data_IF_647124773929
#
_entry.id   IF_647124773929
#
_cell.length_a   1.000
_cell.length_b   1.000
_cell.length_c   1.000
_cell.angle_alpha   90.00
_cell.angle_beta   90.00
_cell.angle_gamma   90.00
#
_symmetry.space_group_name_H-M   'P 1'
#
loop_
_entity.id
_entity.type
_entity.pdbx_description
1 polymer ?
#
# COMPACT_ATOMS: atom_id res chain seq x y z
N UNK A 1 -4.32 9.05 57.65
CA UNK A 1 -5.03 10.49 56.84
C UNK A 1 -5.97 9.87 56.28
N UNK A 2 -7.58 9.18 56.48
CA UNK A 2 -8.56 10.08 56.38
C UNK A 2 -8.48 11.36 55.24
N UNK A 3 -9.50 11.75 54.06
CA UNK A 3 -11.07 11.14 54.28
C UNK A 3 -11.44 11.93 53.08
N UNK A 4 -12.28 10.77 52.45
CA UNK A 4 -13.74 11.59 51.72
C UNK A 4 -13.36 12.19 50.13
N UNK A 5 -14.10 11.57 49.25
CA UNK A 5 -15.51 11.42 48.75
C UNK A 5 -16.00 12.32 47.87
N UNK A 6 -16.61 12.18 46.69
CA UNK A 6 -17.75 12.80 45.90
C UNK A 6 -17.07 13.08 44.40
N UNK A 7 -17.44 12.14 43.35
CA UNK A 7 -19.09 12.30 42.92
C UNK A 7 -19.20 13.75 42.38
N UNK A 8 -19.41 13.91 41.27
CA UNK A 8 -20.55 14.89 40.54
C UNK A 8 -20.64 13.64 38.52
N UNK A 9 -21.25 12.92 38.85
CA UNK A 9 -22.24 13.23 37.51
C UNK A 9 -23.02 13.93 36.98
N UNK A 10 -23.89 14.01 35.97
CA UNK A 10 -25.35 14.95 35.66
C UNK A 10 -24.71 15.94 34.27
N UNK A 11 -25.09 15.46 33.41
CA UNK A 11 -26.14 15.98 32.03
C UNK A 11 -26.00 17.34 31.92
N UNK A 12 -26.26 17.84 31.28
CA UNK A 12 -27.16 18.93 30.20
C UNK A 12 -26.60 19.12 28.75
N UNK A 13 -27.63 18.32 27.61
CA UNK A 13 -28.72 19.04 27.01
C UNK A 13 -28.39 19.52 25.63
N UNK A 14 -29.01 19.47 24.19
CA UNK A 14 -29.02 20.63 23.82
C UNK A 14 -29.32 19.83 22.51
N UNK A 15 -30.28 18.51 21.99
CA UNK A 15 -31.25 18.54 21.50
C UNK A 15 -31.56 19.45 20.52
N UNK A 16 -31.73 18.84 19.15
CA UNK A 16 -32.97 19.83 18.25
C UNK A 16 -32.00 20.95 17.16
N UNK A 17 -32.33 20.97 16.34
CA UNK A 17 -32.15 21.65 14.92
C UNK A 17 -32.82 20.82 13.51
N UNK A 18 -33.23 20.26 13.60
CA UNK A 18 -34.28 20.31 12.05
C UNK A 18 -34.96 21.96 11.67
N UNK A 19 -35.37 21.87 10.52
CA UNK A 19 -35.90 22.96 10.19
C UNK A 19 -34.87 24.07 9.03
N UNK A 20 -35.11 24.33 8.12
CA UNK A 20 -36.28 24.65 7.32
C UNK A 20 -36.62 24.19 6.03
N UNK A 21 -37.27 23.32 5.77
CA UNK A 21 -38.08 23.51 4.63
C UNK A 21 -39.22 24.69 4.15
N UNK A 22 -38.48 25.48 3.62
CA UNK A 22 -39.35 26.90 3.50
C UNK A 22 -39.94 26.73 2.38
N UNK A 23 -41.42 25.98 2.46
CA UNK A 23 -42.12 26.21 1.07
C UNK A 23 -42.72 27.47 1.14
N UNK A 24 -42.60 28.62 0.10
CA UNK A 24 -42.75 29.81 -0.25
C UNK A 24 -43.31 29.53 -1.60
N UNK A 25 -44.44 29.15 -2.03
CA UNK A 25 -45.20 29.49 -3.02
C UNK A 25 -45.56 31.38 -3.21
N UNK A 26 -44.69 31.86 -4.09
CA UNK A 26 -45.86 33.13 -4.19
C UNK A 26 -45.25 33.34 -5.90
N UNK A 27 -46.11 33.52 -6.51
CA UNK A 27 -46.45 33.80 -8.15
C UNK A 27 -46.15 34.80 -9.08
N UNK A 28 -46.33 34.49 -9.89
CA UNK A 28 -46.22 35.32 -11.54
C UNK A 28 -45.20 35.79 -11.93
N UNK A 29 -44.73 35.65 -13.34
CA UNK A 29 -43.95 36.32 -13.98
C UNK A 29 -43.35 35.92 -14.82
N UNK A 30 -43.77 35.57 -16.27
CA UNK A 30 -43.21 35.69 -17.69
C UNK A 30 -42.09 34.61 -17.71
N UNK A 31 -42.38 33.69 -19.20
CA UNK A 31 -41.64 32.24 -19.25
C UNK A 31 -40.23 32.63 -19.68
N UNK A 32 -39.15 32.00 -19.64
CA UNK A 32 -38.44 31.98 -19.70
C UNK A 32 -37.53 30.34 -19.47
N UNK A 33 -37.80 29.17 -20.31
CA UNK A 33 -37.33 27.80 -20.45
C UNK A 33 -35.57 28.16 -19.48
N UNK A 34 -35.40 27.55 -18.71
CA UNK A 34 -33.66 27.40 -18.53
C UNK A 34 -32.97 26.66 -19.56
N UNK A 35 -32.13 26.94 -20.10
CA UNK A 35 -31.50 26.72 -20.98
C UNK A 35 -30.74 25.02 -19.93
N UNK A 36 -31.29 23.78 -20.77
CA UNK A 36 -30.78 22.67 -20.77
C UNK A 36 -29.48 22.94 -19.83
N UNK A 37 -28.97 22.11 -18.60
CA UNK A 37 -28.18 22.45 -18.11
C UNK A 37 -27.72 20.68 -18.42
N UNK A 38 -26.59 20.54 -18.93
CA UNK A 38 -26.25 19.52 -19.28
C UNK A 38 -25.94 18.73 -17.95
N UNK A 39 -26.62 17.40 -18.03
CA UNK A 39 -26.85 16.80 -17.20
C UNK A 39 -25.55 16.05 -16.78
N UNK A 40 -25.02 16.57 -15.42
CA UNK A 40 -23.45 15.81 -15.06
C UNK A 40 -23.99 14.42 -15.71
N UNK A 41 -23.12 13.76 -16.40
CA UNK A 41 -23.45 12.30 -16.63
C UNK A 41 -22.58 12.11 -15.41
N UNK A 42 -23.08 11.33 -14.59
CA UNK A 42 -22.95 10.36 -13.54
C UNK A 42 -22.16 9.65 -14.25
N UNK A 43 -20.54 9.81 -13.76
CA UNK A 43 -19.95 9.23 -14.30
C UNK A 43 -20.08 7.73 -14.03
N UNK A 44 -20.58 6.64 -14.74
CA UNK A 44 -20.43 4.88 -14.14
C UNK A 44 -19.86 4.81 -13.35
N UNK A 45 -20.69 4.26 -11.98
CA UNK A 45 -19.70 3.83 -11.19
C UNK A 45 -19.19 2.62 -11.72
N UNK A 46 -18.35 2.75 -12.59
CA UNK A 46 -17.00 1.35 -13.16
C UNK A 46 -16.76 0.71 -11.75
N UNK A 47 -17.50 -0.28 -11.18
CA UNK A 47 -17.76 -1.22 -10.63
C UNK A 47 -16.46 -2.43 -10.76
N UNK A 48 -15.62 -2.13 -11.35
CA UNK A 48 -14.51 -3.02 -11.97
C UNK A 48 -14.94 -4.27 -11.59
N UNK A 49 -15.12 -5.03 -12.65
CA UNK A 49 -15.25 -6.76 -11.77
C UNK A 49 -14.02 -7.43 -11.24
N UNK A 50 -14.19 -8.26 -9.99
CA UNK A 50 -13.89 -8.77 -9.34
C UNK A 50 -12.34 -9.59 -9.44
N UNK A 51 -12.71 -10.09 -10.80
CA UNK A 51 -11.15 -10.02 -11.87
C UNK A 51 -10.12 -9.38 -12.23
N UNK A 52 -10.70 -7.97 -12.50
CA UNK A 52 -9.85 -6.63 -12.81
C UNK A 52 -9.30 -6.48 -11.89
N UNK A 53 -10.16 -6.26 -10.77
CA UNK A 53 -9.34 -5.51 -9.25
C UNK A 53 -8.74 -6.67 -8.98
N UNK A 54 -8.25 -7.63 -9.46
CA UNK A 54 -6.94 -8.72 -9.08
C UNK A 54 -6.19 -8.68 -9.87
N UNK A 55 -6.10 -8.40 -11.33
CA UNK A 55 -5.30 -8.49 -12.05
C UNK A 55 -4.49 -6.88 -12.29
N UNK A 56 -5.41 -5.62 -11.84
CA UNK A 56 -5.09 -4.67 -11.06
C UNK A 56 -3.39 -4.68 -10.03
N UNK A 57 -3.94 -5.09 -8.68
CA UNK A 57 -3.64 -5.91 -7.82
C UNK A 57 -2.13 -6.59 -7.79
N UNK A 58 -2.18 -7.61 -9.02
CA UNK A 58 -0.95 -8.40 -9.02
C UNK A 58 -0.01 -7.29 -10.20
N UNK A 59 -0.72 -6.26 -10.86
CA UNK A 59 0.40 -5.80 -11.88
C UNK A 59 1.06 -4.58 -10.59
N UNK A 60 0.54 -4.32 -9.80
CA UNK A 60 0.67 -3.33 -8.21
C UNK A 60 1.99 -4.13 -7.78
N UNK A 61 1.80 -5.45 -7.17
CA UNK A 61 2.73 -6.10 -6.78
C UNK A 61 3.85 -6.86 -7.67
N UNK A 62 3.96 -6.87 -8.71
CA UNK A 62 4.87 -7.09 -10.03
C UNK A 62 5.63 -6.08 -10.21
N UNK A 63 5.59 -4.86 -10.37
CA UNK A 63 6.12 -3.56 -9.84
C UNK A 63 6.74 -3.38 -8.47
N UNK A 64 6.03 -3.27 -7.44
CA UNK A 64 7.05 -3.70 -6.21
C UNK A 64 7.90 -4.60 -6.28
N UNK A 65 7.35 -5.63 -6.00
CA UNK A 65 9.08 -6.82 -6.66
C UNK A 65 9.93 -6.50 -7.32
N UNK A 66 9.73 -5.54 -8.61
CA UNK A 66 10.74 -5.53 -9.20
C UNK A 66 11.49 -4.17 -8.64
N UNK A 67 11.29 -3.16 -7.92
CA UNK A 67 10.97 -2.25 -7.03
C UNK A 67 12.25 -2.89 -5.90
N UNK A 68 12.07 -3.57 -5.31
CA UNK A 68 12.45 -4.43 -4.20
C UNK A 68 13.73 -5.38 -4.33
N UNK A 69 13.91 -5.59 -5.94
CA UNK A 69 15.10 -6.67 -6.31
C UNK A 69 15.53 -5.71 -6.98
N UNK A 70 15.35 -4.51 -7.67
CA UNK A 70 16.26 -3.83 -8.02
C UNK A 70 17.31 -3.11 -6.19
N UNK A 71 16.59 -2.43 -5.28
CA UNK A 71 17.24 -2.38 -4.56
C UNK A 71 17.61 -3.89 -3.36
N UNK A 72 17.58 -4.46 -3.71
CA UNK A 72 18.51 -5.37 -3.33
C UNK A 72 19.49 -5.87 -3.92
N UNK A 73 19.42 -5.78 -5.41
CA UNK A 73 21.07 -5.68 -6.01
C UNK A 73 21.73 -4.65 -6.06
N UNK A 74 21.32 -2.97 -5.95
CA UNK A 74 21.93 -2.58 -5.21
C UNK A 74 22.69 -2.38 -4.02
N UNK A 75 21.97 -3.18 -3.05
CA UNK A 75 22.77 -3.23 -1.73
C UNK A 75 23.70 -4.19 -2.14
N UNK A 76 23.72 -5.50 -2.53
CA UNK A 76 24.60 -6.65 -2.53
C UNK A 76 25.59 -6.00 -3.47
N UNK A 77 25.54 -4.98 -4.32
CA UNK A 77 26.85 -4.98 -5.40
C UNK A 77 27.61 -3.67 -4.15
N UNK A 78 26.71 -2.88 -3.41
CA UNK A 78 27.76 -2.17 -2.59
C UNK A 78 28.75 -2.61 -1.23
N UNK A 79 27.92 -3.59 -0.67
CA UNK A 79 28.50 -4.68 -0.22
C UNK A 79 29.93 -5.39 -0.53
N UNK A 80 30.11 -5.88 -1.99
CA UNK A 80 30.29 -6.68 -2.71
C UNK A 80 31.89 -5.71 -3.18
N UNK A 81 31.67 -4.46 -3.34
CA UNK A 81 32.64 -3.26 -3.66
C UNK A 81 33.71 -3.24 -1.99
N UNK A 82 32.82 -2.59 -1.03
CA UNK A 82 33.28 -2.77 0.13
C UNK A 82 34.05 -3.59 0.62
N UNK A 83 34.05 -5.29 0.53
CA UNK A 83 34.38 -6.32 1.11
C UNK A 83 36.15 -5.96 0.60
N UNK A 84 36.23 -5.33 -0.10
CA UNK A 84 38.14 -5.67 -0.88
C UNK A 84 38.78 -4.62 0.10
N UNK A 85 38.46 -3.65 0.87
CA UNK A 85 39.23 -3.30 2.17
C UNK A 85 38.60 -3.35 3.78
N UNK A 86 39.48 -3.98 4.50
CA UNK A 86 38.85 -4.60 5.83
C UNK A 86 38.51 -3.54 6.76
N UNK A 87 38.77 -1.89 6.02
CA UNK A 87 38.87 -0.78 7.24
C UNK A 87 37.03 -0.52 6.85
N UNK A 88 36.01 -0.91 5.95
CA UNK A 88 34.76 -0.92 5.71
C UNK A 88 34.04 -1.91 6.88
N UNK A 89 34.59 -2.49 7.54
CA UNK A 89 33.64 -3.70 7.78
C UNK A 89 32.37 -3.14 9.02
N UNK A 90 32.64 -1.90 9.41
CA UNK A 90 31.69 -1.39 9.84
C UNK A 90 30.30 -1.00 9.00
N UNK A 91 30.76 -0.37 7.63
CA UNK A 91 29.43 -0.40 6.45
C UNK A 91 29.02 -1.31 6.15
N UNK A 92 29.86 -2.46 5.73
CA UNK A 92 29.55 -3.91 5.24
C UNK A 92 28.64 -4.58 6.46
N UNK A 93 28.43 -4.12 7.43
CA UNK A 93 27.95 -4.76 8.75
C UNK A 93 26.24 -4.01 8.27
N UNK A 94 26.57 -2.71 8.22
CA UNK A 94 25.50 -1.45 8.49
C UNK A 94 24.48 -2.21 6.83
N UNK A 95 25.03 -2.06 6.13
CA UNK A 95 24.47 -2.58 4.99
C UNK A 95 24.01 -3.76 5.02
N UNK A 96 24.41 -4.62 5.32
CA UNK A 96 23.88 -6.41 5.44
C UNK A 96 22.84 -6.25 6.38
N UNK A 97 22.35 -5.61 7.48
CA UNK A 97 21.32 -5.53 8.14
C UNK A 97 20.19 -4.55 6.96
N UNK A 98 20.59 -3.76 6.41
CA UNK A 98 19.72 -2.92 5.62
C UNK A 98 19.25 -3.72 4.19
N UNK A 99 20.22 -4.72 4.11
CA UNK A 99 19.75 -5.59 3.25
C UNK A 99 18.94 -6.84 3.55
N UNK A 100 19.02 -7.19 4.56
CA UNK A 100 17.77 -8.46 5.50
C UNK A 100 16.93 -7.61 5.76
N UNK A 101 16.57 -6.32 6.04
CA UNK A 101 15.50 -5.50 5.91
C UNK A 101 14.74 -5.59 4.78
N UNK A 102 15.34 -5.81 3.80
CA UNK A 102 14.79 -5.16 2.49
C UNK A 102 14.41 -6.71 1.78
N UNK A 103 14.98 -7.81 2.50
CA UNK A 103 14.92 -9.31 2.10
C UNK A 103 13.52 -9.39 2.54
N UNK A 104 13.40 -9.24 3.44
CA UNK A 104 11.92 -9.65 4.39
C UNK A 104 10.58 -8.79 3.12
N UNK A 105 10.87 -7.09 3.31
CA UNK A 105 9.94 -6.75 2.35
C UNK A 105 9.88 -7.66 1.05
N UNK A 106 10.51 -8.28 0.37
CA UNK A 106 10.51 -8.55 -0.93
C UNK A 106 10.01 -9.75 -1.12
N UNK A 107 10.34 -10.83 0.50
CA UNK A 107 9.40 -12.18 0.69
C UNK A 107 7.98 -11.31 1.38
N UNK A 108 7.50 -10.80 1.60
CA UNK A 108 6.17 -10.67 2.03
C UNK A 108 5.48 -10.15 0.42
N UNK A 109 5.95 -9.65 -0.35
CA UNK A 109 5.24 -8.92 -1.56
C UNK A 109 5.72 -10.45 -2.67
N UNK A 110 6.48 -11.16 -2.43
CA UNK A 110 6.97 -12.81 -3.53
C UNK A 110 4.84 -13.10 -2.52
N UNK A 111 5.14 -13.79 -1.64
CA UNK A 111 3.92 -14.19 -0.56
C UNK A 111 2.23 -13.45 -1.53
N UNK A 112 2.40 -11.91 -1.40
CA UNK A 112 1.26 -11.35 -1.94
C UNK A 112 0.91 -12.00 -3.38
N UNK A 113 1.75 -12.01 -4.00
CA UNK A 113 1.42 -12.37 -5.33
C UNK A 113 1.07 -14.03 -5.22
N UNK A 114 1.57 -14.48 -4.77
CA UNK A 114 1.44 -16.42 -4.74
C UNK A 114 -0.29 -16.23 -4.32
N UNK A 115 -0.76 -15.31 -3.31
CA UNK A 115 -1.96 -15.28 -2.80
C UNK A 115 -2.96 -14.68 -4.18
N UNK A 116 -2.99 -13.96 -4.90
CA UNK A 116 -3.52 -13.56 -5.85
C UNK A 116 -3.27 -13.75 -6.92
N UNK A 117 -2.34 -14.66 -7.14
CA UNK A 117 -2.50 -15.16 -8.81
C UNK A 117 -2.35 -17.23 -8.59
N UNK A 118 -3.11 -17.17 -7.13
CA UNK A 118 -4.14 -18.72 -7.25
C UNK A 118 -4.32 -19.97 -8.43
N UNK A 119 -5.25 -19.01 -9.11
CA UNK A 119 -5.45 -19.71 -10.35
C UNK A 119 -4.48 -19.31 -11.85
N UNK A 120 -3.21 -18.61 -11.38
CA UNK A 120 -2.38 -18.27 -12.49
C UNK A 120 -1.39 -18.47 -12.03
N UNK A 121 -0.77 -20.12 -13.02
CA UNK A 121 0.19 -21.02 -12.69
C UNK A 121 1.04 -20.40 -13.25
N UNK A 122 1.05 -19.33 -14.33
CA UNK A 122 2.49 -18.92 -14.74
C UNK A 122 3.19 -17.73 -14.36
N UNK A 123 1.87 -17.01 -13.40
CA UNK A 123 2.32 -15.93 -12.22
C UNK A 123 3.37 -16.42 -11.66
N UNK A 124 2.78 -17.70 -10.99
CA UNK A 124 3.12 -18.35 -9.88
C UNK A 124 4.32 -19.00 -10.46
N UNK A 125 4.94 -19.31 -11.36
CA UNK A 125 5.89 -19.93 -11.91
C UNK A 125 7.08 -18.82 -11.91
N UNK A 126 6.82 -17.76 -12.54
CA UNK A 126 7.53 -16.46 -12.69
C UNK A 126 8.46 -16.30 -11.44
N UNK A 127 7.16 -16.26 -10.41
CA UNK A 127 7.23 -15.50 -8.87
C UNK A 127 8.28 -16.37 -8.09
N UNK A 128 8.12 -17.79 -8.77
CA UNK A 128 9.02 -18.77 -7.38
C UNK A 128 10.64 -18.57 -8.35
N UNK A 129 10.66 -18.78 -9.53
CA UNK A 129 11.70 -18.43 -10.37
C UNK A 129 12.61 -17.27 -10.23
N UNK A 130 12.13 -15.82 -9.87
CA UNK A 130 12.64 -14.81 -9.42
C UNK A 130 13.11 -14.67 -7.77
N UNK A 131 12.09 -15.70 -7.32
CA UNK A 131 12.80 -15.90 -5.39
C UNK A 131 13.57 -16.64 -5.72
N UNK A 132 13.82 -17.85 -6.59
CA UNK A 132 15.15 -18.66 -7.02
C UNK A 132 16.29 -17.52 -6.71
N UNK A 133 15.88 -17.04 -7.87
CA UNK A 133 17.24 -16.16 -8.73
C UNK A 133 17.48 -15.37 -7.65
N UNK A 134 16.80 -14.58 -6.35
CA UNK A 134 17.44 -13.67 -5.20
C UNK A 134 17.57 -14.71 -4.59
N UNK A 135 17.32 -15.48 -3.80
CA UNK A 135 17.97 -16.32 -2.76
C UNK A 135 19.29 -16.99 -2.88
N UNK A 136 19.23 -17.43 -4.20
CA UNK A 136 21.06 -17.74 -4.49
C UNK A 136 21.82 -16.76 -4.60
N UNK A 137 21.51 -15.51 -5.40
CA UNK A 137 22.23 -14.22 -4.80
C UNK A 137 22.57 -13.75 -3.33
N UNK A 138 21.74 -13.41 -2.60
CA UNK A 138 21.91 -13.89 -1.05
C UNK A 138 22.51 -14.98 -0.33
N UNK A 139 22.77 -16.15 -0.65
CA UNK A 139 23.78 -16.64 -0.24
C UNK A 139 25.21 -16.85 -0.51
N UNK A 140 25.09 -16.34 -2.37
CA UNK A 140 26.35 -16.03 -2.93
C UNK A 140 27.20 -14.87 -2.31
N UNK A 141 26.18 -13.71 -1.37
CA UNK A 141 26.43 -12.80 -1.11
C UNK A 141 27.13 -12.43 0.60
N UNK A 142 26.47 -13.53 0.94
CA UNK A 142 26.55 -14.08 2.28
C UNK A 142 28.06 -15.00 2.93
N UNK A 143 28.31 -15.90 1.54
CA UNK A 143 29.25 -16.79 1.39
C UNK A 143 30.94 -15.45 1.25
N UNK A 144 30.67 -14.12 0.65
CA UNK A 144 31.37 -13.41 0.49
C UNK A 144 32.07 -13.12 1.93
N UNK A 145 30.92 -12.74 2.50
CA UNK A 145 30.96 -12.19 3.88
C UNK A 145 31.69 -12.62 4.79
N UNK A 146 31.79 -14.21 4.77
CA UNK A 146 32.22 -15.14 6.21
C UNK A 146 33.56 -15.36 5.70
#
# INVERSE_FOLDING_TARGET
MASETAENDVLMLGERGLNGRVSRLEENGDGISPPDRPRRETRQNTRLNSEELVAEKLIKLKNSRSGHVGHLTYLANKISALLTDNSNIKMVKELSVMFDRQWDRFELVHDEILVYASQDELTKENAFRVYNEQSQRKLDLFDKIL
#
